data_IF_521479316060
#
_entry.id   IF_521479316060
#
_cell.length_a   1.000
_cell.length_b   1.000
_cell.length_c   1.000
_cell.angle_alpha   90.00
_cell.angle_beta   90.00
_cell.angle_gamma   90.00
#
_symmetry.space_group_name_H-M   'P 1'
#
loop_
_entity.id
_entity.type
_entity.pdbx_description
1 polymer ?
#
# COMPACT_ATOMS: atom_id res chain seq x y z
N UNK A 1 25.85 -15.64 1.92
CA UNK A 1 24.95 -14.80 1.42
C UNK A 1 24.51 -13.78 0.39
N UNK A 2 23.53 -13.37 -0.46
CA UNK A 2 23.95 -11.86 -0.69
C UNK A 2 24.08 -10.98 -0.06
N UNK A 3 24.92 -10.27 -0.84
CA UNK A 3 25.08 -9.09 0.42
C UNK A 3 24.36 -7.92 0.10
N UNK A 4 22.71 -7.62 0.03
CA UNK A 4 22.15 -6.56 -0.03
C UNK A 4 22.74 -5.51 0.37
N UNK A 5 21.76 -4.14 -0.82
CA UNK A 5 22.70 -2.50 0.41
C UNK A 5 22.16 -2.52 1.64
N UNK A 6 22.20 -1.83 2.40
CA UNK A 6 21.95 -1.23 3.41
C UNK A 6 20.53 -1.09 3.59
N UNK A 7 19.94 -0.41 2.95
CA UNK A 7 18.32 0.00 3.10
C UNK A 7 17.37 -1.53 2.68
N UNK A 8 17.93 -2.19 1.88
CA UNK A 8 17.09 -3.65 1.33
C UNK A 8 18.01 -4.52 2.48
N UNK A 9 18.82 -5.12 3.23
CA UNK A 9 19.07 -5.99 4.55
C UNK A 9 18.40 -5.18 5.73
N UNK A 10 17.89 -3.73 6.23
CA UNK A 10 17.01 -3.25 7.14
C UNK A 10 15.92 -3.45 7.00
N UNK A 11 15.45 -3.75 5.40
CA UNK A 11 14.05 -3.36 4.57
C UNK A 11 13.69 -5.41 5.68
N UNK A 12 14.43 -6.18 4.87
CA UNK A 12 14.12 -7.80 5.19
C UNK A 12 14.67 -8.31 6.76
N UNK A 13 15.50 -7.53 7.44
CA UNK A 13 15.43 -7.57 8.95
C UNK A 13 14.04 -7.23 9.70
N UNK A 14 13.50 -6.29 9.20
CA UNK A 14 12.12 -5.64 9.57
C UNK A 14 11.10 -6.98 9.31
N UNK A 15 11.15 -7.17 8.06
CA UNK A 15 10.08 -7.76 7.30
C UNK A 15 10.28 -9.38 7.85
N UNK A 16 10.99 -9.89 8.44
CA UNK A 16 11.22 -10.90 8.68
C UNK A 16 11.33 -11.35 10.59
N UNK A 17 11.08 -10.32 11.27
CA UNK A 17 11.09 -10.10 12.58
C UNK A 17 9.12 -9.90 12.27
N UNK A 18 8.56 -9.11 11.89
CA UNK A 18 7.12 -9.06 11.84
C UNK A 18 6.28 -10.30 11.64
N UNK A 19 7.10 -11.22 10.69
CA UNK A 19 6.78 -12.68 10.13
C UNK A 19 6.34 -13.62 11.34
N UNK A 20 7.74 -13.24 12.58
CA UNK A 20 7.91 -14.05 13.83
C UNK A 20 6.36 -13.61 14.23
N UNK A 21 5.72 -12.59 14.81
CA UNK A 21 4.47 -12.36 15.55
C UNK A 21 2.94 -12.80 14.41
N UNK A 22 3.40 -13.06 13.19
CA UNK A 22 2.13 -13.05 12.68
C UNK A 22 1.53 -14.47 12.69
N UNK A 23 0.41 -14.55 12.72
CA UNK A 23 0.09 -16.06 12.35
C UNK A 23 0.01 -16.79 11.12
N UNK A 24 0.60 -17.89 10.69
CA UNK A 24 0.56 -19.02 9.49
C UNK A 24 -0.93 -18.54 8.92
N UNK A 25 -1.01 -17.69 7.24
CA UNK A 25 -2.09 -17.52 6.76
C UNK A 25 -2.68 -18.99 6.36
N UNK A 26 -3.74 -19.32 6.48
CA UNK A 26 -4.50 -20.52 5.99
C UNK A 26 -5.48 -20.46 4.96
N UNK A 27 -6.05 -19.05 4.92
CA UNK A 27 -7.12 -18.45 4.08
C UNK A 27 -6.50 -17.91 3.05
N UNK A 28 -7.14 -17.33 1.76
CA UNK A 28 -6.90 -15.63 0.88
C UNK A 28 -7.14 -15.10 2.14
N UNK A 29 -8.15 -14.69 2.92
CA UNK A 29 -8.37 -13.51 3.76
C UNK A 29 -7.19 -13.36 4.65
N UNK A 30 -6.90 -14.40 5.35
CA UNK A 30 -5.34 -14.41 6.34
C UNK A 30 -4.49 -13.83 5.60
N UNK A 31 -4.04 -14.45 4.14
CA UNK A 31 -3.14 -13.97 3.38
C UNK A 31 -3.33 -12.10 3.03
N UNK A 32 -4.25 -12.01 3.06
CA UNK A 32 -4.86 -10.37 2.62
C UNK A 32 -4.19 -9.55 4.15
N UNK A 33 -4.79 -9.94 4.93
CA UNK A 33 -4.61 -9.17 6.75
C UNK A 33 -3.06 -9.62 6.97
N UNK A 34 -2.20 -10.19 6.41
CA UNK A 34 -1.10 -10.70 6.79
C UNK A 34 -0.28 -9.59 5.76
N UNK A 35 -0.70 -9.52 5.11
CA UNK A 35 -0.21 -8.57 3.49
C UNK A 35 -0.67 -6.96 4.07
N UNK A 36 -1.80 -6.53 4.54
CA UNK A 36 -2.00 -5.34 5.04
C UNK A 36 -1.11 -4.76 6.25
N UNK A 37 -1.26 -5.71 7.22
CA UNK A 37 -0.25 -5.75 8.15
C UNK A 37 1.66 -5.26 8.46
N UNK A 38 2.39 -6.21 6.90
CA UNK A 38 3.74 -6.02 6.40
C UNK A 38 3.43 -4.83 6.19
N UNK A 39 2.51 -4.21 4.96
CA UNK A 39 2.42 -3.09 4.56
C UNK A 39 2.47 -1.64 5.02
N UNK A 40 2.51 -2.11 6.48
CA UNK A 40 2.30 -0.74 7.56
C UNK A 40 3.70 -0.64 8.15
N UNK A 41 4.51 -1.66 7.74
CA UNK A 41 5.95 -1.65 8.28
C UNK A 41 6.54 -0.55 7.78
N UNK A 42 6.35 -0.29 6.94
CA UNK A 42 6.72 0.70 5.80
C UNK A 42 6.13 1.63 5.05
N UNK A 43 4.68 2.06 5.79
CA UNK A 43 3.84 2.95 5.30
C UNK A 43 4.50 4.39 5.58
N UNK A 44 5.02 4.83 4.21
CA UNK A 44 5.08 6.56 4.70
C UNK A 44 3.69 7.54 4.78
N UNK A 45 3.29 8.40 5.79
CA UNK A 45 2.61 9.38 5.75
C UNK A 45 2.73 10.04 4.30
N UNK A 46 0.99 9.93 4.01
CA UNK A 46 0.84 10.64 2.35
C UNK A 46 1.15 12.11 2.43
N UNK A 47 2.61 12.52 1.82
CA UNK A 47 3.09 14.32 1.69
C UNK A 47 2.00 15.36 1.70
N UNK A 48 2.03 16.26 2.22
CA UNK A 48 1.11 17.63 2.79
C UNK A 48 0.76 18.05 1.47
N UNK A 49 1.62 17.75 0.65
CA UNK A 49 1.20 19.00 -0.48
C UNK A 49 0.08 18.17 -1.08
N UNK A 50 -0.05 17.27 -0.94
CA UNK A 50 -1.50 16.39 -1.26
C UNK A 50 -2.62 16.21 -0.97
N UNK A 51 -3.92 16.12 -1.26
CA UNK A 51 -5.48 15.55 -0.89
C UNK A 51 -5.49 14.43 -1.03
N UNK A 52 -6.30 13.98 -0.29
CA UNK A 52 -6.64 12.23 -0.38
C UNK A 52 -7.90 11.80 -0.21
N UNK A 53 -8.62 11.55 -0.91
CA UNK A 53 -10.24 11.18 -0.89
C UNK A 53 -10.76 10.36 -1.91
N UNK A 54 -11.19 9.46 -0.87
CA UNK A 54 -11.69 8.03 -1.20
C UNK A 54 -12.97 8.58 -1.81
N UNK A 55 -13.49 7.80 -2.71
CA UNK A 55 -14.30 7.64 -3.82
C UNK A 55 -14.88 6.32 -3.80
N UNK A 56 -16.01 6.28 -4.48
CA UNK A 56 -16.57 4.88 -4.87
C UNK A 56 -17.21 5.22 -7.05
N UNK A 57 -17.16 4.77 -7.27
CA UNK A 57 -17.04 4.74 -9.01
C UNK A 57 -18.47 3.54 -8.96
N UNK A 58 -19.50 3.73 -9.90
CA UNK A 58 -20.87 3.32 -9.95
C UNK A 58 -20.50 2.26 -11.28
N UNK A 59 -20.05 0.77 -10.93
CA UNK A 59 -20.28 0.19 -12.16
C UNK A 59 -21.46 -0.55 -12.97
N UNK A 60 -21.61 -1.78 -13.25
CA UNK A 60 -22.68 -2.73 -13.76
C UNK A 60 -22.70 -3.47 -12.28
N UNK A 61 -23.64 -3.33 -11.55
CA UNK A 61 -23.48 -4.55 -9.76
C UNK A 61 -23.52 -4.60 -8.97
N UNK A 62 -22.11 -3.19 -8.92
CA UNK A 62 -20.99 -2.88 -8.14
C UNK A 62 -20.84 -1.61 -7.81
N UNK A 63 -20.32 -1.11 -6.30
CA UNK A 63 -19.28 -0.17 -6.22
C UNK A 63 -17.99 -0.41 -6.17
N UNK A 64 -17.30 0.37 -6.84
CA UNK A 64 -15.62 0.33 -7.09
C UNK A 64 -15.01 1.68 -6.31
N UNK A 65 -14.20 1.24 -5.35
CA UNK A 65 -13.91 2.18 -4.30
C UNK A 65 -12.62 2.33 -4.82
N UNK A 66 -12.49 4.11 -5.03
CA UNK A 66 -11.78 4.15 -5.81
C UNK A 66 -10.23 4.98 -4.57
N UNK A 67 -9.41 5.55 -4.60
CA UNK A 67 -8.38 6.93 -3.80
C UNK A 67 -7.90 7.63 -4.55
N UNK A 68 -8.24 9.00 -4.75
CA UNK A 68 -8.05 10.32 -5.02
C UNK A 68 -6.65 10.88 -4.83
N UNK A 69 -5.19 10.74 -5.46
CA UNK A 69 -4.40 11.67 -4.61
C UNK A 69 -4.07 12.82 -5.61
N UNK A 70 -4.50 13.89 -5.22
CA UNK A 70 -4.48 15.04 -6.07
C UNK A 70 -3.54 16.71 -5.62
N UNK A 71 -2.90 16.34 -6.08
CA UNK A 71 -1.65 17.89 -5.30
C UNK A 71 -2.82 19.32 -4.83
N UNK A 72 -2.22 20.29 -3.80
CA UNK A 72 -3.35 21.28 -3.71
C UNK A 72 -2.92 22.59 -4.61
N UNK A 73 -1.84 22.22 -5.22
CA UNK A 73 -2.00 23.27 -6.22
C UNK A 73 -1.43 22.60 -7.55
N UNK A 74 -2.42 22.24 -8.12
CA UNK A 74 -2.61 21.44 -9.59
C UNK A 74 -2.52 21.70 -10.81
N UNK A 75 -1.08 21.75 -11.13
CA UNK A 75 -1.00 22.15 -13.03
C UNK A 75 -2.07 21.37 -13.89
N UNK A 76 -2.46 21.81 -14.87
CA UNK A 76 -3.41 21.09 -15.72
C UNK A 76 -2.73 20.14 -16.04
N UNK A 77 -3.16 19.07 -16.16
CA UNK A 77 -2.97 18.06 -16.18
C UNK A 77 -3.49 16.47 -16.79
N UNK A 78 -2.71 15.31 -17.61
CA UNK A 78 -3.50 13.98 -17.25
C UNK A 78 -3.73 13.28 -16.05
N UNK A 79 -4.84 12.45 -15.63
CA UNK A 79 -4.71 11.64 -14.75
C UNK A 79 -4.49 10.52 -15.01
N UNK A 80 -3.51 9.86 -13.81
CA UNK A 80 -2.89 8.76 -13.68
C UNK A 80 -3.90 7.66 -12.86
N UNK A 81 -4.19 6.52 -13.55
CA UNK A 81 -4.48 5.32 -12.97
C UNK A 81 -3.75 4.00 -12.41
N UNK A 82 -3.97 4.07 -11.26
CA UNK A 82 -2.64 3.09 -10.60
C UNK A 82 -3.48 1.93 -10.33
N UNK A 83 -3.07 0.65 -10.69
CA UNK A 83 -3.65 -0.57 -10.19
C UNK A 83 -2.51 -1.10 -9.56
N UNK A 84 -2.88 -1.74 -8.09
CA UNK A 84 -2.04 -2.47 -7.24
C UNK A 84 -1.67 -3.84 -7.43
N UNK A 85 -0.31 -4.15 -6.88
CA UNK A 85 -0.53 -5.44 -7.32
C UNK A 85 -0.50 -6.41 -5.96
#
# INVERSE_FOLDING_TARGET
MAEFEAGIQEYVRRVQQALKTLPAPETPEDRREQREALSKIFAVPYPETFSVADRYIHAPGRLIPIRIYRPKDPARGPAILFFHG
#
